data_IF_704085367235
#
_entry.id   IF_704085367235
#
_cell.length_a   1.000
_cell.length_b   1.000
_cell.length_c   1.000
_cell.angle_alpha   90.00
_cell.angle_beta   90.00
_cell.angle_gamma   90.00
#
_symmetry.space_group_name_H-M   'P 1'
#
loop_
_entity.id
_entity.type
_entity.pdbx_description
1 polymer ?
#
# COMPACT_ATOMS: atom_id res chain seq x y z
N UNK A 1 10.00 31.24 37.89
CA UNK A 1 9.82 30.88 36.22
C UNK A 1 8.10 30.54 35.76
N UNK A 2 7.70 31.67 35.00
CA UNK A 2 6.59 32.23 35.06
C UNK A 2 5.59 31.00 34.27
N UNK A 3 4.68 30.19 35.58
CA UNK A 3 3.86 28.91 35.02
C UNK A 3 3.26 29.45 34.00
N UNK A 4 2.68 30.63 33.55
CA UNK A 4 1.88 31.01 32.24
C UNK A 4 2.71 30.87 30.66
N UNK A 5 3.80 31.38 30.69
CA UNK A 5 4.98 30.32 30.15
C UNK A 5 4.97 29.06 30.14
N UNK A 6 5.03 28.65 30.84
CA UNK A 6 5.17 26.58 30.91
C UNK A 6 4.04 26.28 30.11
N UNK A 7 3.21 26.62 30.34
CA UNK A 7 1.53 26.05 30.00
C UNK A 7 1.52 26.37 28.38
N UNK A 8 1.81 27.88 28.01
CA UNK A 8 1.91 28.09 26.61
C UNK A 8 2.99 27.14 26.03
N UNK A 9 4.27 27.30 26.21
CA UNK A 9 5.22 26.04 25.88
C UNK A 9 4.89 24.70 25.79
N UNK A 10 4.02 24.21 26.91
CA UNK A 10 3.54 22.79 26.79
C UNK A 10 2.58 22.71 25.98
N UNK A 11 1.41 23.44 25.85
CA UNK A 11 0.54 23.66 24.82
C UNK A 11 1.29 23.37 23.25
N UNK A 12 2.13 24.09 23.07
CA UNK A 12 3.03 24.27 21.33
C UNK A 12 3.60 22.72 21.65
N UNK A 13 4.23 22.55 22.62
CA UNK A 13 4.94 21.24 22.20
C UNK A 13 4.02 19.94 21.70
N UNK A 14 2.57 19.95 22.79
CA UNK A 14 1.81 18.74 22.26
C UNK A 14 0.84 18.81 21.12
N UNK A 15 0.90 20.25 20.61
CA UNK A 15 0.04 20.15 19.27
C UNK A 15 0.76 20.22 18.21
N UNK A 16 2.16 20.32 18.29
CA UNK A 16 3.22 20.27 17.23
C UNK A 16 3.55 18.90 17.55
N UNK A 17 3.49 18.01 18.25
CA UNK A 17 3.70 16.51 18.38
C UNK A 17 2.57 15.59 17.58
N UNK A 18 1.44 16.18 17.61
CA UNK A 18 -0.02 15.37 17.11
C UNK A 18 0.13 15.90 15.31
N UNK A 19 0.90 16.59 15.31
CA UNK A 19 0.45 16.94 13.90
C UNK A 19 1.54 15.99 13.01
N UNK A 20 2.54 15.36 13.72
CA UNK A 20 3.40 14.90 12.92
C UNK A 20 3.25 13.26 12.77
N UNK A 21 1.78 12.85 12.97
CA UNK A 21 1.49 11.40 12.89
C UNK A 21 1.19 11.24 11.32
N UNK A 22 1.76 9.79 10.81
CA UNK A 22 1.37 9.46 9.83
C UNK A 22 0.23 9.62 9.46
N UNK A 23 -0.21 9.83 8.09
CA UNK A 23 -2.06 10.00 7.75
C UNK A 23 -2.33 8.48 7.82
N UNK A 24 -1.96 7.40 7.52
CA UNK A 24 -2.66 6.10 7.16
C UNK A 24 -2.79 5.37 8.86
N UNK A 25 -2.72 6.39 10.28
CA UNK A 25 -2.87 5.67 11.36
C UNK A 25 -4.47 5.91 11.83
N UNK A 26 -4.79 6.56 10.84
CA UNK A 26 -6.31 6.85 10.45
C UNK A 26 -6.71 5.18 10.01
N UNK A 27 -6.51 4.74 9.06
CA UNK A 27 -6.75 3.53 9.19
C UNK A 27 -7.35 2.28 9.87
N UNK A 28 -5.48 2.00 9.84
CA UNK A 28 -5.03 0.51 11.26
C UNK A 28 -3.95 1.67 11.72
N UNK A 29 -3.64 1.47 12.97
CA UNK A 29 -2.81 1.50 13.99
C UNK A 29 -1.40 1.56 13.63
N UNK A 30 -0.61 -0.08 12.61
CA UNK A 30 0.31 -0.27 12.16
C UNK A 30 0.14 -0.53 11.28
N UNK A 31 0.47 0.94 10.62
CA UNK A 31 0.09 0.78 8.76
C UNK A 31 1.83 0.67 8.29
N UNK A 32 2.12 0.41 7.28
CA UNK A 32 2.95 -0.39 6.67
C UNK A 32 3.89 0.77 6.08
N UNK A 33 3.09 1.52 5.42
CA UNK A 33 3.46 3.17 4.99
C UNK A 33 3.91 4.00 6.16
N UNK A 34 3.73 3.49 7.37
CA UNK A 34 4.09 4.65 8.37
C UNK A 34 5.48 3.96 9.57
N UNK A 35 5.78 2.92 8.70
CA UNK A 35 7.02 2.36 9.07
C UNK A 35 8.17 2.84 8.86
N UNK A 36 9.28 2.95 9.04
CA UNK A 36 10.43 3.96 8.79
C UNK A 36 10.99 2.39 7.95
N UNK A 37 12.06 3.33 6.71
CA UNK A 37 12.72 2.28 6.50
C UNK A 37 13.90 1.30 7.07
N UNK A 38 13.33 0.29 6.57
CA UNK A 38 14.49 -0.93 7.43
C UNK A 38 16.08 -0.52 7.14
N UNK A 39 16.56 -0.16 8.73
CA UNK A 39 18.11 0.01 8.49
C UNK A 39 19.01 -1.03 7.45
N UNK A 40 18.65 -2.57 7.33
CA UNK A 40 19.46 -3.54 7.26
C UNK A 40 19.61 -3.61 5.25
N UNK A 41 18.53 -2.81 4.86
CA UNK A 41 18.35 -2.84 3.46
C UNK A 41 19.00 -1.51 2.93
N UNK A 42 20.27 -2.60 1.62
CA UNK A 42 20.68 -1.65 1.38
C UNK A 42 19.88 -1.06 -0.46
N UNK A 43 19.05 0.09 -0.43
CA UNK A 43 17.90 -0.24 -1.60
C UNK A 43 18.62 0.16 -2.90
N UNK A 44 18.38 -0.62 -3.84
CA UNK A 44 19.65 -0.16 -4.89
C UNK A 44 18.64 0.45 -6.32
N UNK A 45 17.66 -0.02 -6.03
CA UNK A 45 16.12 0.60 -6.84
C UNK A 45 15.22 0.25 -6.36
N UNK A 46 14.05 1.27 -6.21
CA UNK A 46 12.77 1.19 -5.70
C UNK A 46 11.39 1.46 -6.34
N UNK A 47 11.78 1.29 -7.68
CA UNK A 47 10.78 1.72 -9.04
C UNK A 47 10.37 0.17 -9.68
N UNK A 48 9.42 0.62 -10.65
CA UNK A 48 9.14 -0.48 -11.19
C UNK A 48 8.37 0.28 -12.34
N UNK A 49 9.39 0.02 -13.60
CA UNK A 49 8.80 0.59 -14.68
C UNK A 49 8.02 0.48 -15.43
N UNK A 50 6.93 1.58 -16.13
CA UNK A 50 6.08 1.79 -16.91
C UNK A 50 5.82 0.60 -17.50
N UNK A 51 6.76 0.16 -18.75
CA UNK A 51 6.44 -1.24 -19.04
C UNK A 51 6.46 -2.57 -18.07
N UNK A 52 7.39 -2.37 -17.47
CA UNK A 52 7.01 -3.68 -16.16
C UNK A 52 5.62 -4.08 -15.51
N UNK A 53 4.81 -2.58 -14.65
CA UNK A 53 3.72 -2.64 -14.98
C UNK A 53 2.66 -2.77 -15.53
N UNK A 54 3.51 -3.23 -17.02
CA UNK A 54 2.26 -3.13 -18.23
C UNK A 54 2.26 -4.31 -18.04
N UNK A 55 3.50 -5.36 -17.68
CA UNK A 55 3.71 -6.67 -18.17
C UNK A 55 3.04 -7.31 -17.07
N UNK A 56 3.27 -6.89 -15.59
CA UNK A 56 2.34 -7.40 -14.82
C UNK A 56 1.07 -7.93 -14.69
N UNK A 57 0.02 -6.42 -15.10
CA UNK A 57 -0.85 -6.23 -15.19
C UNK A 57 -1.52 -7.70 -15.93
N UNK A 58 -0.97 -7.73 -16.96
CA UNK A 58 -1.20 -8.01 -18.59
C UNK A 58 -1.24 -9.57 -17.92
N UNK A 59 0.04 -9.96 -17.70
CA UNK A 59 0.19 -11.45 -16.81
C UNK A 59 -0.71 -12.07 -15.98
N UNK A 60 -0.98 -11.10 -15.09
CA UNK A 60 -2.59 -11.34 -14.12
C UNK A 60 -3.77 -11.46 -14.94
N UNK A 61 -4.14 -10.46 -15.72
CA UNK A 61 -4.98 -10.57 -16.56
C UNK A 61 -5.21 -12.27 -17.48
N UNK A 62 -4.50 -12.72 -17.68
CA UNK A 62 -4.22 -13.75 -18.88
C UNK A 62 -4.30 -14.80 -17.84
N UNK A 63 -4.16 -14.81 -16.47
CA UNK A 63 -4.31 -16.21 -15.76
C UNK A 63 -5.58 -16.11 -14.94
N UNK A 64 -6.30 -14.57 -14.72
CA UNK A 64 -7.45 -14.28 -14.06
C UNK A 64 -8.42 -14.90 -15.10
N UNK A 65 -8.36 -14.40 -16.75
CA UNK A 65 -9.02 -14.62 -17.98
C UNK A 65 -8.92 -16.69 -18.23
N UNK A 66 -8.13 -17.09 -17.81
CA UNK A 66 -7.97 -18.55 -18.09
C UNK A 66 -8.75 -19.04 -16.72
N UNK A 67 -8.48 -18.83 -15.36
CA UNK A 67 -9.46 -18.85 -14.25
C UNK A 67 -11.27 -19.14 -14.99
N UNK A 68 -11.14 -17.63 -15.58
CA UNK A 68 -12.63 -17.09 -15.41
C UNK A 68 -13.27 -17.44 -16.59
N UNK A 69 -13.02 -18.78 -17.35
CA UNK A 69 -13.31 -19.20 -18.65
C UNK A 69 -13.48 -20.83 -18.06
N UNK A 70 -13.31 -20.80 -16.46
CA UNK A 70 -12.69 -22.37 -16.34
C UNK A 70 -11.78 -23.30 -17.02
N UNK A 71 -10.80 -22.67 -17.94
CA UNK A 71 -9.88 -23.64 -18.31
C UNK A 71 -8.52 -24.15 -17.70
N UNK A 72 -8.71 -23.28 -16.18
CA UNK A 72 -7.63 -23.36 -15.46
C UNK A 72 -7.95 -25.54 -15.21
N UNK A 73 -7.32 -26.45 -15.12
CA UNK A 73 -6.93 -27.80 -15.39
C UNK A 73 -6.25 -28.24 -14.15
N UNK A 74 -5.66 -27.18 -13.42
CA UNK A 74 -4.79 -27.49 -12.00
C UNK A 74 -5.55 -27.33 -11.14
N UNK A 75 -5.33 -28.18 -9.76
CA UNK A 75 -6.11 -28.04 -8.47
C UNK A 75 -7.74 -28.98 -8.31
N UNK A 76 -7.32 -29.85 -9.83
CA UNK A 76 -8.74 -30.38 -9.79
C UNK A 76 -9.68 -30.04 -10.87
N UNK A 77 -9.46 -28.43 -11.23
CA UNK A 77 -10.26 -27.26 -12.35
C UNK A 77 -10.88 -27.06 -11.66
N UNK A 78 -10.62 -25.07 -11.97
CA UNK A 78 -11.49 -24.56 -11.39
C UNK A 78 -11.93 -24.07 -12.22
N UNK A 79 -13.67 -23.89 -11.79
CA UNK A 79 -14.81 -23.54 -12.31
C UNK A 79 -14.44 -21.90 -13.10
N UNK A 80 -15.63 -22.17 -13.65
CA UNK A 80 -15.67 -20.59 -14.64
C UNK A 80 -16.18 -19.47 -13.83
N UNK A 81 -15.76 -18.43 -13.38
CA UNK A 81 -16.34 -16.96 -12.20
C UNK A 81 -17.21 -16.24 -13.43
N UNK A 82 -17.89 -15.75 -12.61
CA UNK A 82 -19.39 -15.17 -13.05
C UNK A 82 -19.42 -13.61 -13.16
N UNK A 83 -18.05 -13.11 -12.41
CA UNK A 83 -17.64 -11.70 -12.10
C UNK A 83 -16.35 -11.12 -12.35
N UNK A 84 -15.41 -12.27 -12.74
CA UNK A 84 -13.90 -11.85 -13.24
C UNK A 84 -13.25 -10.72 -13.96
N UNK A 85 -13.43 -9.04 -13.35
CA UNK A 85 -12.91 -7.84 -14.16
C UNK A 85 -12.02 -7.67 -14.33
N UNK A 86 -11.25 -7.31 -15.98
CA UNK A 86 -9.64 -7.03 -15.66
C UNK A 86 -9.51 -5.98 -14.95
N UNK A 87 -7.78 -6.31 -14.35
CA UNK A 87 -7.51 -5.60 -13.50
C UNK A 87 -6.55 -4.19 -14.40
N UNK A 88 -6.56 -3.48 -14.18
CA UNK A 88 -5.58 -1.90 -14.07
C UNK A 88 -4.79 -2.02 -13.37
N UNK A 89 -4.11 -1.36 -14.08
CA UNK A 89 -2.76 -0.16 -12.89
C UNK A 89 -3.50 1.03 -11.97
N UNK A 90 -3.28 0.70 -10.72
CA UNK A 90 -3.50 1.50 -9.49
C UNK A 90 -2.79 2.61 -9.91
N UNK A 91 -3.32 3.71 -9.37
CA UNK A 91 -2.54 4.96 -9.69
C UNK A 91 -2.13 4.94 -8.00
N UNK A 92 -0.73 5.96 -7.82
CA UNK A 92 0.03 5.79 -7.13
C UNK A 92 -0.74 6.85 -6.26
N UNK A 93 -1.07 6.28 -5.09
CA UNK A 93 -1.72 7.48 -3.92
C UNK A 93 -0.88 8.41 -3.18
#
# INVERSE_FOLDING_TARGET
MNHQLTAIVALFITVVASCNACYHKKFTPNHTACKPRNSSCNILDNKVTKDDKELVVRLHNEKREKVAMGRETAAGGLPTASNMMEMVSGKNS
#
